data_IF_804924049389
#
_entry.id   IF_804924049389
#
_cell.length_a   1.000
_cell.length_b   1.000
_cell.length_c   1.000
_cell.angle_alpha   90.00
_cell.angle_beta   90.00
_cell.angle_gamma   90.00
#
_symmetry.space_group_name_H-M   'P 1'
#
loop_
_entity.id
_entity.type
_entity.pdbx_description
1 polymer ?
#
# COMPACT_ATOMS: atom_id res chain seq x y z
N UNK A 1 -11.42 -5.48 -24.75
CA UNK A 1 -11.79 -4.52 -23.49
C UNK A 1 -12.52 -3.71 -23.69
N UNK A 2 -14.26 -3.28 -23.47
CA UNK A 2 -14.43 -2.24 -23.79
C UNK A 2 -14.64 -1.64 -22.61
N UNK A 3 -14.06 -0.21 -23.07
CA UNK A 3 -13.90 0.65 -21.88
C UNK A 3 -15.72 1.26 -22.26
N UNK A 4 -16.77 1.17 -21.58
CA UNK A 4 -18.08 1.74 -21.76
C UNK A 4 -17.96 3.29 -21.47
N UNK A 5 -18.29 4.42 -22.76
CA UNK A 5 -17.89 5.43 -21.91
C UNK A 5 -19.33 6.60 -21.36
N UNK A 6 -19.76 5.17 -20.44
CA UNK A 6 -21.00 6.48 -19.74
C UNK A 6 -20.12 6.26 -18.45
N UNK A 7 -19.98 7.85 -17.83
CA UNK A 7 -19.76 7.73 -16.58
C UNK A 7 -20.52 7.71 -16.01
N UNK A 8 -21.94 7.38 -16.31
CA UNK A 8 -22.40 7.35 -15.00
C UNK A 8 -23.18 5.52 -14.53
N UNK A 9 -22.69 4.96 -15.17
CA UNK A 9 -22.92 2.82 -15.16
C UNK A 9 -21.52 2.02 -14.87
N UNK A 10 -21.52 1.83 -13.26
CA UNK A 10 -20.24 1.05 -13.42
C UNK A 10 -20.02 -0.02 -14.39
N UNK A 11 -19.09 -0.09 -14.63
CA UNK A 11 -19.01 -1.79 -16.01
C UNK A 11 -18.16 -3.07 -14.94
N UNK A 12 -18.52 -2.73 -13.56
CA UNK A 12 -18.41 -4.18 -13.08
C UNK A 12 -20.04 -4.84 -13.13
N UNK A 13 -19.78 -5.98 -13.55
CA UNK A 13 -19.94 -7.40 -13.48
C UNK A 13 -21.11 -6.89 -12.08
N UNK A 14 -22.91 -7.51 -12.81
CA UNK A 14 -23.94 -7.18 -11.76
C UNK A 14 -23.96 -7.69 -10.81
N UNK A 15 -23.23 -9.20 -10.87
CA UNK A 15 -23.10 -9.85 -9.39
C UNK A 15 -21.97 -9.36 -8.63
N UNK A 16 -21.21 -7.86 -9.04
CA UNK A 16 -20.76 -7.70 -8.08
C UNK A 16 -21.19 -6.24 -7.10
N UNK A 17 -21.92 -6.60 -5.81
CA UNK A 17 -23.15 -5.66 -5.21
C UNK A 17 -22.50 -4.85 -4.41
N UNK A 18 -21.34 -5.27 -3.62
CA UNK A 18 -20.52 -4.44 -2.83
C UNK A 18 -19.26 -4.03 -2.49
N UNK A 19 -19.22 -2.81 -3.28
CA UNK A 19 -17.84 -1.85 -3.27
C UNK A 19 -17.83 -0.89 -2.62
N UNK A 20 -16.81 -0.59 -1.27
CA UNK A 20 -17.23 -0.35 -0.23
C UNK A 20 -17.11 1.56 0.11
N UNK A 21 -16.85 2.02 -1.84
CA UNK A 21 -16.38 3.88 -1.44
C UNK A 21 -17.34 4.14 -3.24
N UNK A 22 -18.13 3.70 -3.18
CA UNK A 22 -19.30 3.76 -4.81
C UNK A 22 -20.38 4.19 -4.70
N UNK A 23 -20.31 5.17 -3.59
CA UNK A 23 -21.79 5.33 -2.79
C UNK A 23 -21.72 7.14 -3.47
N UNK A 24 -21.85 8.03 -4.48
CA UNK A 24 -22.38 8.85 -5.41
C UNK A 24 -22.13 9.33 -6.73
N UNK A 25 -21.99 10.63 -6.90
CA UNK A 25 -21.29 10.75 -8.37
C UNK A 25 -20.11 11.14 -8.03
N UNK A 26 -19.41 10.81 -9.40
CA UNK A 26 -17.89 10.97 -9.40
C UNK A 26 -17.69 12.56 -9.26
N UNK A 27 -16.81 12.49 -8.67
CA UNK A 27 -16.57 14.24 -7.92
C UNK A 27 -15.12 14.90 -7.66
N UNK A 28 -14.70 15.74 -7.65
CA UNK A 28 -13.48 16.70 -7.26
C UNK A 28 -13.44 16.98 -6.54
N UNK A 29 -14.76 17.67 -5.95
CA UNK A 29 -14.93 18.24 -4.55
C UNK A 29 -14.91 17.81 -3.30
N UNK A 30 -14.85 16.67 -3.21
CA UNK A 30 -14.80 15.64 -1.89
C UNK A 30 -13.84 14.72 -1.84
N UNK A 31 -13.11 14.45 -1.00
CA UNK A 31 -11.95 13.80 -0.92
C UNK A 31 -12.52 12.50 -0.54
N UNK A 32 -11.23 11.21 -0.78
CA UNK A 32 -11.81 9.89 -0.05
C UNK A 32 -12.01 10.06 1.08
N UNK A 33 -13.32 9.07 1.82
CA UNK A 33 -13.36 9.50 3.15
C UNK A 33 -12.03 8.23 3.54
N UNK A 34 -11.92 8.18 5.00
CA UNK A 34 -10.88 7.38 5.55
C UNK A 34 -12.25 6.78 6.59
N UNK A 35 -11.93 5.23 6.22
CA UNK A 35 -13.08 4.29 7.16
C UNK A 35 -12.12 3.92 8.34
N UNK A 36 -12.83 3.53 9.67
CA UNK A 36 -12.22 2.88 10.71
C UNK A 36 -11.84 1.60 10.64
N UNK A 37 -11.30 0.95 11.14
CA UNK A 37 -10.87 -0.34 11.26
C UNK A 37 -12.15 -1.54 11.66
N UNK A 38 -12.91 -0.46 12.44
CA UNK A 38 -14.26 -1.24 12.59
C UNK A 38 -15.28 -1.46 11.35
N UNK A 39 -14.64 -0.73 10.68
CA UNK A 39 -16.38 -0.10 9.49
C UNK A 39 -15.41 -0.91 8.61
N UNK A 40 -13.83 -1.00 8.09
CA UNK A 40 -13.21 -2.08 6.87
C UNK A 40 -13.53 -3.31 7.53
N UNK A 41 -13.71 -3.73 8.95
CA UNK A 41 -13.38 -5.20 9.29
C UNK A 41 -15.11 -5.41 8.77
N UNK A 42 -16.12 -4.87 8.97
CA UNK A 42 -17.70 -5.05 8.55
C UNK A 42 -17.69 -5.42 7.13
N UNK A 43 -16.79 -4.32 6.64
CA UNK A 43 -17.28 -4.44 4.38
C UNK A 43 -16.32 -5.88 4.09
N UNK A 44 -14.95 -6.01 5.10
CA UNK A 44 -14.95 -7.73 4.55
C UNK A 44 -15.59 -8.60 4.87
N UNK A 45 -16.20 -8.64 6.17
CA UNK A 45 -17.19 -9.68 6.49
C UNK A 45 -18.52 -9.71 5.15
N UNK A 46 -18.28 -8.40 4.31
CA UNK A 46 -19.58 -8.61 2.97
C UNK A 46 -20.68 -6.95 3.64
N UNK A 47 -20.50 -6.71 5.11
CA UNK A 47 -21.90 -5.64 5.85
C UNK A 47 -21.84 -4.59 5.07
N UNK A 48 -22.94 -3.64 5.34
CA UNK A 48 -22.63 -2.75 4.80
C UNK A 48 -22.49 -1.99 5.44
N UNK A 49 -21.34 -0.81 5.01
CA UNK A 49 -20.42 0.34 5.91
C UNK A 49 -21.22 1.69 5.67
N UNK A 50 -22.06 2.84 6.99
CA UNK A 50 -22.34 3.14 6.93
C UNK A 50 -21.16 4.59 6.77
N UNK A 51 -20.87 5.73 6.35
CA UNK A 51 -19.73 6.44 6.00
C UNK A 51 -20.12 7.42 7.09
N UNK A 52 -19.72 8.50 7.65
CA UNK A 52 -19.19 9.52 8.37
C UNK A 52 -19.87 10.07 7.53
N UNK A 53 -21.15 11.83 7.73
CA UNK A 53 -21.27 12.34 6.65
C UNK A 53 -20.06 13.48 7.06
N UNK A 54 -19.57 13.73 8.36
CA UNK A 54 -18.40 14.61 8.39
C UNK A 54 -17.25 13.95 9.99
N UNK A 55 -16.48 13.01 9.36
CA UNK A 55 -15.33 12.50 10.49
C UNK A 55 -14.51 13.76 10.57
N UNK A 56 -13.99 13.79 11.93
CA UNK A 56 -13.34 14.57 12.40
C UNK A 56 -11.73 14.22 11.50
N UNK A 57 -11.33 15.66 10.77
CA UNK A 57 -10.22 15.42 9.88
C UNK A 57 -9.02 14.80 10.99
N UNK A 58 -8.51 14.20 10.40
CA UNK A 58 -7.04 13.58 11.22
C UNK A 58 -5.57 14.72 11.18
N UNK A 59 -5.37 15.33 10.18
CA UNK A 59 -4.13 16.41 10.77
C UNK A 59 -5.39 17.80 9.75
N UNK A 60 -4.06 18.55 9.99
CA UNK A 60 -4.53 20.07 9.27
C UNK A 60 -3.51 20.20 8.35
N UNK A 61 -3.70 21.08 7.30
CA UNK A 61 -2.54 21.40 6.81
C UNK A 61 -2.08 23.04 7.24
N UNK A 62 -0.71 22.68 7.62
CA UNK A 62 0.06 23.93 8.18
C UNK A 62 1.13 24.95 6.98
N UNK A 63 0.78 25.91 7.14
CA UNK A 63 1.39 26.53 5.60
C UNK A 63 2.52 27.31 6.44
N UNK A 64 4.03 27.41 6.38
CA UNK A 64 5.05 28.12 7.03
C UNK A 64 5.91 28.74 5.82
N UNK A 65 6.00 30.16 6.10
CA UNK A 65 6.86 30.58 4.93
C UNK A 65 7.81 30.81 5.52
N UNK A 66 9.22 30.74 4.93
CA UNK A 66 10.73 31.09 5.16
C UNK A 66 11.57 31.72 4.53
N UNK A 67 12.78 32.38 5.22
CA UNK A 67 13.12 33.38 4.21
C UNK A 67 14.57 32.92 4.69
N UNK A 68 15.65 33.32 3.33
CA UNK A 68 17.11 33.48 3.84
C UNK A 68 17.37 34.79 4.36
N UNK A 69 18.21 34.71 4.99
CA UNK A 69 19.06 35.56 6.22
C UNK A 69 20.47 36.02 5.45
N UNK A 70 20.56 37.44 5.34
CA UNK A 70 21.97 37.57 4.92
C UNK A 70 22.91 37.72 6.26
N UNK A 71 24.11 36.85 6.23
CA UNK A 71 25.20 37.00 7.17
C UNK A 71 25.54 38.04 8.21
N UNK A 72 25.82 38.67 6.50
CA UNK A 72 26.49 39.94 6.74
C UNK A 72 25.83 41.22 7.71
N UNK A 73 24.81 41.40 7.16
CA UNK A 73 23.79 42.49 7.39
C UNK A 73 22.65 42.17 8.00
N UNK A 74 22.30 40.81 8.44
CA UNK A 74 21.17 40.38 9.06
C UNK A 74 19.60 40.85 8.41
N UNK A 75 19.76 41.30 7.10
CA UNK A 75 18.34 41.34 6.45
C UNK A 75 17.81 40.17 5.79
N UNK A 76 16.75 40.48 5.33
CA UNK A 76 16.18 39.35 4.12
C UNK A 76 17.45 39.29 3.13
N UNK A 77 18.03 37.96 2.56
CA UNK A 77 18.23 38.07 1.93
C UNK A 77 17.83 37.84 0.57
N UNK A 78 17.53 39.26 -0.33
CA UNK A 78 17.59 39.02 -1.42
C UNK A 78 17.96 39.10 -2.91
N UNK A 79 18.89 37.76 -2.45
CA UNK A 79 20.41 37.50 -4.18
C UNK A 79 20.92 38.16 -4.27
N UNK A 80 21.74 38.18 -4.97
CA UNK A 80 22.72 39.18 -5.92
C UNK A 80 21.47 39.52 -7.56
N UNK A 81 22.57 40.21 -7.97
CA UNK A 81 21.95 40.55 -9.51
C UNK A 81 21.89 39.50 -9.84
N UNK A 82 20.02 39.01 -10.38
CA UNK A 82 19.92 37.73 -11.04
C UNK A 82 19.71 36.42 -10.22
N UNK A 83 19.56 36.55 -9.17
CA UNK A 83 19.93 35.43 -8.27
C UNK A 83 18.29 35.10 -7.67
N UNK A 84 17.78 35.90 -7.64
CA UNK A 84 16.41 36.44 -6.75
C UNK A 84 16.43 36.29 -5.37
N UNK A 85 15.37 36.85 -4.22
CA UNK A 85 15.23 36.65 -3.26
C UNK A 85 15.29 34.78 -2.45
N UNK A 86 15.59 35.29 -1.20
CA UNK A 86 15.54 34.03 -0.68
C UNK A 86 14.28 33.65 -0.07
N UNK A 87 13.32 33.85 -0.24
CA UNK A 87 12.01 33.17 0.04
C UNK A 87 11.26 32.07 -0.47
N UNK A 88 10.92 31.38 0.54
CA UNK A 88 10.07 29.98 0.42
C UNK A 88 8.96 29.69 1.12
N UNK A 89 7.84 28.68 0.22
CA UNK A 89 6.52 28.19 1.18
C UNK A 89 6.82 26.79 1.16
N UNK A 90 6.46 26.02 2.71
CA UNK A 90 6.43 24.67 2.70
C UNK A 90 5.09 24.46 3.25
N UNK A 91 4.14 23.66 2.77
CA UNK A 91 3.29 23.18 3.17
C UNK A 91 3.49 21.84 4.02
N UNK A 92 3.08 21.56 5.46
CA UNK A 92 3.49 20.75 6.23
C UNK A 92 1.85 20.00 6.56
N UNK A 93 2.01 18.58 6.54
CA UNK A 93 1.09 17.59 7.25
C UNK A 93 0.79 17.76 8.87
N UNK A 94 0.32 18.44 9.45
CA UNK A 94 -0.39 18.72 11.09
C UNK A 94 -1.29 17.48 11.60
N UNK A 95 -0.56 16.53 12.55
CA UNK A 95 -1.47 15.52 13.21
C UNK A 95 -1.40 15.78 13.65
N UNK A 96 -3.18 15.36 14.36
CA UNK A 96 -4.01 16.40 15.19
C UNK A 96 -3.94 15.77 16.66
N UNK A 97 -4.01 16.22 17.97
CA UNK A 97 -3.46 15.37 19.09
C UNK A 97 -4.55 13.92 18.89
N UNK A 98 -3.48 12.98 19.71
CA UNK A 98 -3.97 11.46 19.64
C UNK A 98 -3.36 10.64 18.44
N UNK A 99 -3.44 11.53 17.08
CA UNK A 99 -3.49 10.97 15.93
C UNK A 99 -2.10 10.46 15.70
N UNK A 100 -1.67 9.25 15.20
CA UNK A 100 -0.72 8.76 14.92
C UNK A 100 -0.56 7.76 13.65
N UNK A 101 0.51 7.89 13.13
CA UNK A 101 1.13 7.25 11.56
C UNK A 101 1.24 5.60 12.10
N UNK A 102 1.13 4.77 11.58
CA UNK A 102 0.87 3.03 11.98
C UNK A 102 1.71 2.28 10.75
N UNK A 103 2.54 1.76 10.73
CA UNK A 103 3.48 1.00 9.75
C UNK A 103 3.80 -0.06 10.16
N UNK A 104 4.23 -1.17 9.28
CA UNK A 104 4.38 -2.60 9.90
C UNK A 104 5.79 -2.99 9.23
N UNK A 105 7.06 -3.18 9.63
CA UNK A 105 8.37 -3.79 9.82
C UNK A 105 8.41 -4.90 10.04
N UNK A 106 9.45 -5.36 9.45
CA UNK A 106 10.10 -7.13 9.73
C UNK A 106 11.96 -6.27 9.00
N UNK A 107 12.78 -6.76 9.53
CA UNK A 107 14.03 -6.59 9.28
C UNK A 107 14.94 -7.40 10.34
N UNK A 108 15.20 -8.43 9.48
CA UNK A 108 16.32 -9.55 9.87
C UNK A 108 17.56 -9.69 9.16
N UNK A 109 18.26 -9.78 9.86
CA UNK A 109 19.90 -9.85 9.49
C UNK A 109 20.49 -10.88 10.01
N UNK A 110 21.02 -11.98 8.80
CA UNK A 110 22.18 -12.97 9.35
C UNK A 110 23.87 -12.71 9.32
N UNK A 111 24.08 -12.54 10.29
CA UNK A 111 25.74 -12.27 10.31
C UNK A 111 26.46 -13.54 9.76
N UNK A 112 27.26 -13.60 8.83
CA UNK A 112 27.96 -14.64 8.79
C UNK A 112 27.35 -16.28 8.74
N UNK A 113 26.01 -16.77 8.76
CA UNK A 113 25.28 -17.60 8.60
C UNK A 113 24.86 -18.29 10.18
N UNK A 114 24.77 -17.17 10.56
CA UNK A 114 23.94 -17.69 12.03
C UNK A 114 22.54 -17.08 11.98
N UNK A 115 21.99 -17.28 13.70
CA UNK A 115 20.65 -16.86 13.63
C UNK A 115 20.11 -15.88 13.48
N UNK A 116 19.19 -15.83 12.61
CA UNK A 116 18.66 -14.44 12.06
C UNK A 116 18.26 -13.18 13.24
N UNK A 117 18.86 -12.45 13.71
CA UNK A 117 18.47 -11.42 14.54
C UNK A 117 17.34 -10.39 14.15
N UNK A 118 16.53 -10.26 15.15
CA UNK A 118 15.72 -8.78 14.77
C UNK A 118 16.74 -7.61 14.91
N UNK A 119 16.55 -6.64 13.43
CA UNK A 119 17.62 -4.97 13.71
C UNK A 119 16.42 -4.90 14.54
N UNK A 120 15.22 -4.67 14.68
CA UNK A 120 14.52 -3.28 15.19
C UNK A 120 14.49 -4.02 15.93
N UNK A 121 14.41 -5.27 17.08
CA UNK A 121 14.66 -5.36 18.10
C UNK A 121 15.70 -4.13 19.02
N UNK A 122 16.85 -4.60 18.17
CA UNK A 122 17.97 -3.46 18.77
C UNK A 122 17.61 -1.74 18.84
N UNK A 123 16.99 -1.86 17.89
CA UNK A 123 16.86 -0.47 17.55
C UNK A 123 15.81 0.14 18.73
N UNK A 124 15.02 -0.49 19.62
CA UNK A 124 14.31 -0.23 20.63
C UNK A 124 14.64 -0.32 21.89
N UNK A 125 15.75 -1.33 21.93
CA UNK A 125 16.50 -1.71 23.48
C UNK A 125 16.65 -0.79 24.36
N UNK A 126 17.03 0.28 24.24
CA UNK A 126 17.42 1.15 25.06
C UNK A 126 16.44 2.32 25.45
N UNK A 127 15.06 1.99 24.33
CA UNK A 127 14.14 3.57 24.35
C UNK A 127 12.68 3.04 24.12
N UNK A 128 11.71 3.71 24.88
CA UNK A 128 10.22 2.83 24.41
C UNK A 128 9.48 4.31 23.22
N UNK A 129 11.10 5.38 22.88
CA UNK A 129 10.42 6.59 22.18
C UNK A 129 12.29 6.65 21.63
N UNK A 130 12.14 6.49 19.88
CA UNK A 130 13.47 6.50 19.65
C UNK A 130 12.90 7.62 18.34
N UNK A 131 13.98 9.01 18.59
CA UNK A 131 13.90 10.02 17.51
C UNK A 131 13.86 9.51 16.05
N UNK A 132 13.26 9.35 15.00
CA UNK A 132 13.73 9.25 13.50
C UNK A 132 13.41 10.62 13.21
N UNK A 133 14.42 11.10 11.94
CA UNK A 133 13.99 11.99 11.20
C UNK A 133 13.19 11.13 9.98
N UNK A 134 12.20 12.18 9.82
CA UNK A 134 11.07 11.67 8.93
C UNK A 134 10.46 12.36 8.21
N UNK A 135 10.01 12.49 6.52
CA UNK A 135 9.53 13.60 6.06
C UNK A 135 10.61 14.16 5.33
N UNK A 136 10.01 15.32 4.95
CA UNK A 136 10.88 16.88 3.88
C UNK A 136 11.91 17.25 5.39
N UNK A 137 12.79 18.57 4.97
CA UNK A 137 12.94 19.81 5.97
C UNK A 137 13.47 19.11 7.39
N UNK A 138 14.42 18.12 7.05
CA UNK A 138 14.90 17.28 8.46
C UNK A 138 13.65 17.24 9.94
N UNK A 139 12.36 16.66 9.52
CA UNK A 139 10.98 17.00 10.60
C UNK A 139 11.96 15.93 10.97
N UNK A 140 11.11 15.74 12.39
CA UNK A 140 12.02 14.51 13.60
C UNK A 140 10.41 14.30 14.09
N UNK A 141 10.29 12.75 14.42
CA UNK A 141 9.13 11.90 14.68
C UNK A 141 9.55 10.85 16.00
N UNK A 142 8.79 11.07 16.75
CA UNK A 142 9.54 9.94 17.67
C UNK A 142 8.16 8.45 17.52
N UNK A 143 9.05 7.43 17.57
CA UNK A 143 9.06 5.75 16.81
C UNK A 143 8.79 5.56 18.79
N UNK A 144 7.20 4.45 18.34
CA UNK A 144 7.33 4.13 19.63
C UNK A 144 6.98 2.16 18.51
N UNK A 145 7.00 1.13 19.06
CA UNK A 145 6.98 -0.01 18.73
C UNK A 145 5.90 -0.86 20.00
N UNK A 146 5.00 -1.67 18.87
CA UNK A 146 4.75 -2.82 19.89
C UNK A 146 4.71 -4.14 18.56
N UNK A 147 5.04 -4.89 19.64
CA UNK A 147 5.24 -6.11 19.43
C UNK A 147 3.74 -7.24 18.68
N UNK A 148 3.57 -7.24 17.73
CA UNK A 148 2.34 -8.39 17.54
C UNK A 148 2.76 -9.51 16.72
N UNK A 149 2.13 -10.74 17.19
CA UNK A 149 2.24 -12.23 16.50
C UNK A 149 1.73 -12.32 15.19
N UNK A 150 0.77 -11.89 15.07
CA UNK A 150 -0.36 -11.44 13.64
C UNK A 150 -0.15 -10.28 13.38
N UNK A 151 0.96 -9.78 12.39
CA UNK A 151 0.16 -8.37 12.32
C UNK A 151 -1.27 -8.44 10.92
N UNK A 152 -2.13 -7.33 11.04
CA UNK A 152 -3.45 -7.26 10.42
C UNK A 152 -4.74 -8.36 10.98
N UNK A 153 -4.45 -9.04 11.86
CA UNK A 153 -5.36 -9.61 12.63
C UNK A 153 -6.66 -9.61 12.92
N UNK A 154 -6.64 -7.82 12.99
CA UNK A 154 -7.87 -7.36 13.12
C UNK A 154 -8.74 -6.33 11.93
N UNK A 155 -7.79 -7.25 10.50
CA UNK A 155 -8.21 -6.85 8.92
C UNK A 155 -8.53 -7.95 8.63
N UNK A 156 -8.88 -9.08 8.93
CA UNK A 156 -9.39 -10.61 8.41
C UNK A 156 -11.19 -10.60 7.77
N UNK A 157 -11.38 -10.96 6.92
CA UNK A 157 -12.58 -11.67 7.12
C UNK A 157 -12.61 -12.52 8.24
N UNK A 158 -13.59 -12.71 9.19
CA UNK A 158 -14.10 -13.51 10.41
C UNK A 158 -14.39 -15.11 9.78
N UNK A 159 -14.94 -14.61 9.02
CA UNK A 159 -15.77 -16.23 8.07
C UNK A 159 -14.95 -16.92 6.95
N UNK A 160 -14.39 -18.18 7.50
CA UNK A 160 -13.84 -18.54 6.28
C UNK A 160 -15.00 -19.03 5.10
N UNK A 161 -14.96 -19.01 4.10
CA UNK A 161 -16.10 -19.04 2.72
C UNK A 161 -15.82 -19.96 2.29
N UNK A 162 -16.72 -20.96 1.79
CA UNK A 162 -16.67 -22.30 0.71
C UNK A 162 -16.53 -21.60 -0.78
N UNK A 163 -16.90 -20.47 -0.87
CA UNK A 163 -16.75 -19.73 -2.34
C UNK A 163 -15.22 -19.67 -2.86
N UNK A 164 -16.15 -19.28 -4.64
CA UNK A 164 -14.50 -19.35 -5.46
C UNK A 164 -14.38 -18.37 -6.18
N UNK A 165 -14.69 -17.24 -4.94
CA UNK A 165 -14.49 -16.14 -5.17
C UNK A 165 -13.58 -15.70 -4.31
N UNK A 166 -12.37 -14.33 -4.60
CA UNK A 166 -11.49 -14.11 -4.14
C UNK A 166 -11.38 -12.27 -4.34
N UNK A 167 -11.67 -11.56 -3.34
CA UNK A 167 -11.57 -10.04 -3.67
C UNK A 167 -9.95 -9.78 -2.63
N UNK A 168 -9.44 -9.23 -3.49
CA UNK A 168 -8.10 -8.53 -3.26
C UNK A 168 -8.05 -7.04 -2.74
N UNK A 169 -7.90 -6.97 -2.21
CA UNK A 169 -7.86 -5.10 -1.72
C UNK A 169 -6.50 -4.31 -1.27
N UNK A 170 -6.09 -3.53 -2.25
CA UNK A 170 -4.67 -3.15 -1.62
C UNK A 170 -4.83 -2.00 -0.52
N UNK A 171 -4.40 -2.06 0.98
CA UNK A 171 -4.01 -1.07 1.14
C UNK A 171 -2.69 -0.34 1.53
N UNK A 172 -2.25 -1.11 0.84
CA UNK A 172 -0.57 0.11 0.22
C UNK A 172 -0.67 0.42 -1.60
N UNK A 173 -0.29 1.46 -2.00
CA UNK A 173 -0.40 1.57 -3.40
C UNK A 173 0.87 0.69 -3.84
N UNK A 174 0.50 0.39 -5.03
CA UNK A 174 0.92 -1.34 -5.66
C UNK A 174 1.84 -0.67 -7.22
N UNK A 175 3.03 -0.85 -8.06
CA UNK A 175 3.51 -1.10 -8.84
C UNK A 175 3.77 -1.45 -9.38
N UNK A 176 2.67 -2.16 -10.54
CA UNK A 176 2.95 -3.34 -11.33
C UNK A 176 3.37 -2.74 -13.28
N UNK A 177 4.32 -3.22 -13.76
CA UNK A 177 4.72 -3.73 -14.79
C UNK A 177 4.12 -3.56 -15.46
N UNK A 178 2.98 -4.19 -16.00
CA UNK A 178 1.62 -4.03 -16.81
C UNK A 178 0.73 -2.81 -16.23
N UNK A 179 1.16 -1.60 -15.77
CA UNK A 179 0.33 -0.41 -15.20
C UNK A 179 -0.65 -0.89 -14.42
N UNK A 180 -2.00 -0.91 -14.33
CA UNK A 180 -3.06 -1.72 -13.38
C UNK A 180 -3.10 -2.85 -12.85
N UNK A 181 -2.68 -3.77 -14.10
CA UNK A 181 -2.82 -5.30 -14.07
C UNK A 181 -1.35 -5.64 -13.07
N UNK A 182 -1.67 -6.49 -12.41
CA UNK A 182 -0.58 -7.50 -11.63
C UNK A 182 0.08 -8.19 -12.59
N UNK A 183 1.60 -8.55 -12.66
CA UNK A 183 2.62 -8.90 -13.44
C UNK A 183 2.41 -10.09 -13.43
N UNK A 184 2.00 -11.06 -12.66
CA UNK A 184 1.40 -12.54 -12.29
C UNK A 184 -0.05 -13.06 -12.69
N UNK A 185 -0.42 -11.82 -13.32
CA UNK A 185 -1.86 -12.23 -13.81
C UNK A 185 -1.12 -12.03 -15.56
N UNK A 186 -1.76 -13.21 -16.39
CA UNK A 186 -1.55 -12.86 -18.22
C UNK A 186 -2.16 -12.19 -18.53
N UNK A 187 -1.94 -12.00 -20.17
CA UNK A 187 -3.53 -11.49 -21.18
C UNK A 187 -4.36 -11.79 -20.78
N UNK A 188 -4.55 -13.23 -20.21
CA UNK A 188 -6.16 -13.98 -20.61
C UNK A 188 -6.96 -14.12 -19.45
N UNK A 189 -6.04 -13.21 -18.19
CA UNK A 189 -6.47 -12.91 -16.58
C UNK A 189 -5.97 -13.99 -15.81
N UNK A 190 -5.28 -15.19 -16.77
CA UNK A 190 -5.06 -15.88 -15.68
C UNK A 190 -3.94 -16.12 -14.40
N UNK A 191 -4.21 -16.50 -13.61
CA UNK A 191 -3.42 -16.04 -12.24
C UNK A 191 -2.01 -17.13 -12.52
N UNK A 192 -0.89 -16.69 -12.62
CA UNK A 192 0.69 -17.67 -12.87
C UNK A 192 1.22 -17.38 -11.72
N UNK A 193 0.53 -17.24 -10.48
CA UNK A 193 1.57 -16.94 -9.21
C UNK A 193 1.34 -18.34 -8.59
N UNK A 194 2.56 -19.08 -8.08
CA UNK A 194 2.43 -20.48 -7.89
C UNK A 194 2.57 -20.22 -5.84
N UNK A 195 1.74 -21.41 -5.63
CA UNK A 195 1.47 -21.66 -4.38
C UNK A 195 1.92 -21.34 -3.03
N UNK A 196 3.59 -21.69 -3.56
CA UNK A 196 4.48 -21.65 -2.62
C UNK A 196 5.26 -21.70 -3.44
N UNK A 197 6.66 -21.07 -2.34
CA UNK A 197 8.36 -20.43 -3.21
C UNK A 197 9.10 -21.01 -2.17
N UNK A 198 9.31 -22.32 -2.26
CA UNK A 198 10.13 -22.67 -1.30
C UNK A 198 11.70 -22.10 -1.00
N UNK A 199 12.45 -21.60 0.20
CA UNK A 199 13.78 -21.01 -0.26
C UNK A 199 14.60 -21.71 -1.50
N UNK A 200 15.23 -20.95 -1.87
CA UNK A 200 16.30 -21.58 -3.13
C UNK A 200 17.40 -22.13 -2.22
N UNK A 201 17.55 -23.44 -2.18
CA UNK A 201 19.26 -24.21 -2.05
C UNK A 201 20.30 -23.32 -1.98
N UNK A 202 21.42 -23.18 -1.37
CA UNK A 202 22.77 -23.29 -1.84
C UNK A 202 23.28 -23.80 -2.93
N UNK A 203 23.79 -23.57 -3.95
CA UNK A 203 24.15 -24.17 -5.23
C UNK A 203 23.04 -25.06 -6.20
N UNK A 204 22.16 -24.03 -5.91
CA UNK A 204 20.63 -24.86 -6.60
C UNK A 204 20.50 -24.02 -8.03
N UNK A 205 20.54 -24.34 -9.16
CA UNK A 205 20.10 -23.40 -9.99
C UNK A 205 18.96 -22.49 -10.31
N UNK A 206 18.83 -21.99 -11.09
CA UNK A 206 17.38 -20.65 -11.14
C UNK A 206 16.04 -21.79 -11.88
N UNK A 207 16.86 -22.76 -12.40
CA UNK A 207 15.96 -23.38 -13.42
C UNK A 207 15.32 -24.79 -12.32
N UNK A 208 15.81 -25.23 -11.54
CA UNK A 208 15.95 -26.03 -10.82
C UNK A 208 14.78 -25.73 -9.71
N UNK A 209 15.31 -24.94 -9.04
CA UNK A 209 14.22 -24.02 -8.07
C UNK A 209 13.17 -23.44 -8.44
N UNK A 210 12.97 -23.43 -9.41
CA UNK A 210 11.33 -23.14 -10.22
C UNK A 210 10.64 -24.31 -10.08
N UNK A 211 10.88 -25.31 -10.90
CA UNK A 211 10.72 -26.80 -10.35
C UNK A 211 10.44 -27.25 -9.48
N UNK A 212 10.65 -26.45 -8.29
CA UNK A 212 9.90 -26.78 -7.10
C UNK A 212 9.10 -26.22 -6.45
N UNK A 213 8.74 -25.50 -7.62
CA UNK A 213 7.19 -24.26 -6.90
C UNK A 213 6.00 -25.45 -7.28
N UNK A 214 5.02 -25.24 -6.44
CA UNK A 214 3.59 -25.63 -6.39
C UNK A 214 2.91 -25.09 -7.95
N UNK A 215 1.97 -25.57 -7.90
CA UNK A 215 1.56 -25.37 -9.52
C UNK A 215 0.38 -24.09 -8.54
N UNK A 216 0.42 -22.98 -9.41
CA UNK A 216 -0.92 -22.01 -9.12
C UNK A 216 -2.18 -22.25 -8.76
N UNK A 217 -2.61 -21.88 -7.84
CA UNK A 217 -4.08 -21.78 -8.07
C UNK A 217 -4.82 -21.37 -9.50
N UNK A 218 -5.82 -22.56 -9.22
CA UNK A 218 -6.60 -22.00 -11.03
C UNK A 218 -7.63 -21.06 -10.86
N UNK A 219 -6.93 -19.56 -11.05
CA UNK A 219 -8.33 -18.40 -10.99
C UNK A 219 -7.80 -17.39 -11.80
N UNK A 220 -8.90 -17.20 -11.99
CA UNK A 220 -8.88 -15.45 -13.53
C UNK A 220 -9.09 -13.87 -12.44
N UNK A 221 -8.67 -13.35 -13.35
CA UNK A 221 -9.03 -11.79 -12.52
C UNK A 221 -10.58 -11.10 -13.64
N UNK A 222 -11.40 -11.44 -12.94
CA UNK A 222 -12.63 -11.08 -13.54
C UNK A 222 -13.12 -9.71 -13.39
N UNK A 223 -12.27 -8.76 -12.21
CA UNK A 223 -12.63 -7.75 -12.45
C UNK A 223 -11.58 -6.36 -11.56
N UNK A 224 -11.44 -5.44 -11.82
CA UNK A 224 -10.60 -4.31 -11.00
C UNK A 224 -11.44 -3.42 -10.84
N UNK A 225 -11.19 -2.78 -9.88
CA UNK A 225 -11.88 -1.24 -9.55
C UNK A 225 -10.29 -0.46 -9.23
N UNK A 226 -10.15 0.67 -10.18
CA UNK A 226 -8.85 1.21 -9.33
C UNK A 226 -9.14 2.84 -9.56
N UNK A 227 -8.64 3.45 -8.53
CA UNK A 227 -8.68 4.69 -8.80
C UNK A 227 -7.65 5.70 -9.96
N UNK A 228 -7.77 6.73 -9.84
CA UNK A 228 -6.60 7.63 -10.30
C UNK A 228 -5.44 7.07 -10.16
N UNK A 229 -4.28 6.79 -11.29
CA UNK A 229 -3.00 6.67 -11.12
C UNK A 229 -2.25 7.37 -9.77
N UNK A 230 -1.30 7.06 -8.97
CA UNK A 230 -0.72 8.22 -8.11
C UNK A 230 1.04 8.48 -8.67
N UNK A 231 1.18 9.25 -9.33
CA UNK A 231 2.34 9.57 -9.86
C UNK A 231 3.06 10.06 -8.44
N UNK A 232 4.73 9.20 -8.41
CA UNK A 232 5.41 9.25 -7.40
C UNK A 232 6.73 9.10 -7.89
N UNK A 233 7.78 9.92 -7.19
CA UNK A 233 8.92 9.55 -7.19
C UNK A 233 9.92 9.93 -6.04
N UNK A 234 10.92 10.23 -6.14
CA UNK A 234 11.59 10.56 -4.73
C UNK A 234 13.62 10.93 -4.79
N UNK A 235 13.57 10.70 -3.97
CA UNK A 235 14.87 11.54 -3.72
C UNK A 235 16.32 10.18 -3.49
N UNK A 236 17.10 9.90 -3.91
CA UNK A 236 18.76 9.22 -4.28
C UNK A 236 19.42 9.92 -3.81
N UNK A 237 19.59 9.52 -1.89
CA UNK A 237 20.78 10.31 -1.21
C UNK A 237 22.10 10.05 -1.48
N UNK A 238 22.36 8.78 -2.14
CA UNK A 238 23.69 8.32 -2.53
C UNK A 238 23.84 8.78 -3.76
N UNK A 239 23.29 8.83 -4.74
CA UNK A 239 23.66 9.46 -6.31
C UNK A 239 23.56 11.14 -6.20
N UNK A 240 22.54 11.71 -5.09
CA UNK A 240 22.38 13.30 -5.11
C UNK A 240 21.64 13.56 -6.34
N UNK A 241 20.76 12.66 -6.50
CA UNK A 241 19.11 13.48 -7.36
C UNK A 241 17.95 12.61 -7.37
N UNK A 242 16.90 12.79 -8.13
CA UNK A 242 15.94 12.28 -8.00
C UNK A 242 15.77 11.18 -8.92
N UNK A 243 14.43 9.93 -8.31
CA UNK A 243 14.42 8.84 -8.75
C UNK A 243 13.40 9.12 -9.83
N UNK A 244 13.37 8.04 -10.57
CA UNK A 244 12.79 8.04 -12.22
C UNK A 244 11.12 8.10 -11.29
N UNK A 245 10.40 8.90 -11.70
CA UNK A 245 8.78 9.28 -11.98
C UNK A 245 8.11 7.99 -12.32
N UNK A 246 6.93 7.58 -11.58
CA UNK A 246 6.52 6.12 -11.40
C UNK A 246 5.25 6.37 -11.39
N UNK A 247 4.13 6.03 -11.96
CA UNK A 247 2.53 5.62 -11.84
C UNK A 247 2.11 4.47 -10.44
N UNK A 248 2.13 4.62 -9.60
CA UNK A 248 1.46 3.29 -8.73
C UNK A 248 -0.43 3.27 -8.90
N UNK A 249 -0.65 2.50 -8.78
CA UNK A 249 -2.19 1.82 -8.41
C UNK A 249 -2.66 2.58 -7.13
N UNK A 250 -3.30 3.49 -6.81
CA UNK A 250 -3.78 3.72 -5.29
C UNK A 250 -4.21 2.94 -4.07
N UNK A 251 -3.94 3.10 -2.94
CA UNK A 251 -4.22 2.22 -1.97
C UNK A 251 -6.48 2.00 -2.09
N UNK A 252 -6.43 1.15 -1.52
CA UNK A 252 -7.99 1.47 -1.66
C UNK A 252 -8.30 0.72 -3.12
N UNK A 253 -7.66 0.42 -4.33
CA UNK A 253 -7.93 -0.70 -5.39
C UNK A 253 -8.44 -1.74 -5.04
N UNK A 254 -9.64 -2.58 -6.01
CA UNK A 254 -9.95 -3.78 -5.27
C UNK A 254 -9.95 -4.40 -6.68
N UNK A 255 -9.14 -5.96 -6.50
CA UNK A 255 -9.14 -6.77 -7.58
C UNK A 255 -9.94 -7.81 -7.20
N UNK A 256 -10.79 -8.44 -8.03
CA UNK A 256 -11.86 -9.59 -7.97
C UNK A 256 -11.17 -10.70 -8.81
N UNK A 257 -10.78 -12.35 -8.48
CA UNK A 257 -10.66 -13.15 -8.54
C UNK A 257 -11.72 -14.26 -8.76
N UNK A 258 -12.03 -15.11 -9.71
CA UNK A 258 -13.47 -16.36 -9.76
C UNK A 258 -11.94 -17.45 -9.98
N UNK A 259 -11.80 -18.10 -8.76
CA UNK A 259 -11.09 -19.50 -8.66
C UNK A 259 -11.93 -20.74 -9.18
N UNK A 260 -11.35 -21.64 -10.06
CA UNK A 260 -12.23 -22.91 -10.44
C UNK A 260 -12.76 -24.00 -9.44
N UNK A 261 -12.40 -23.71 -8.29
CA UNK A 261 -12.95 -24.45 -6.71
C UNK A 261 -13.23 -23.42 -5.58
N UNK A 262 -12.99 -23.82 -4.62
CA UNK A 262 -13.16 -23.35 -2.91
C UNK A 262 -11.23 -23.47 -2.90
N UNK A 263 -11.30 -24.63 -2.64
CA UNK A 263 -10.30 -25.03 -2.75
C UNK A 263 -8.92 -23.79 -3.55
N UNK A 264 -9.23 -23.45 -4.79
CA UNK A 264 -8.19 -22.71 -5.79
C UNK A 264 -8.40 -21.25 -4.87
N UNK A 265 -9.21 -20.85 -4.82
CA UNK A 265 -9.67 -19.47 -4.22
C UNK A 265 -8.92 -19.60 -2.35
N UNK A 266 -9.42 -20.60 -1.36
CA UNK A 266 -8.61 -20.99 -0.65
C UNK A 266 -6.85 -20.94 -0.60
N UNK A 267 -6.19 -21.01 -1.53
CA UNK A 267 -5.28 -21.29 -2.13
C UNK A 267 -4.66 -19.72 -2.40
N UNK A 268 -5.26 -18.93 -3.07
CA UNK A 268 -4.89 -18.07 -3.61
C UNK A 268 -4.65 -16.96 -2.24
N UNK A 269 -6.02 -16.99 -1.75
CA UNK A 269 -6.34 -16.25 -0.26
C UNK A 269 -4.58 -16.09 0.11
N UNK A 270 -4.36 -17.38 0.69
CA UNK A 270 -3.30 -17.99 1.41
C UNK A 270 -1.83 -17.20 0.70
N UNK A 271 -2.01 -17.03 -0.87
CA UNK A 271 -0.64 -16.78 -1.49
C UNK A 271 -0.97 -15.05 -1.17
N UNK A 272 -1.56 -14.43 -1.19
CA UNK A 272 -1.71 -12.91 -1.22
C UNK A 272 -2.01 -12.06 0.31
N UNK A 273 -3.20 -12.96 1.23
CA UNK A 273 -3.27 -12.29 2.45
C UNK A 273 -2.12 -11.42 3.03
N UNK A 274 -1.99 -10.22 3.12
CA UNK A 274 -1.14 -9.90 4.42
C UNK A 274 0.28 -9.16 3.56
N UNK A 275 0.10 -9.81 2.35
CA UNK A 275 1.90 -9.90 1.71
C UNK A 275 1.82 -8.49 0.64
N UNK A 276 3.05 -8.19 0.24
CA UNK A 276 3.89 -7.17 -0.46
C UNK A 276 3.32 -7.75 -2.02
N UNK A 277 2.76 -7.71 -2.76
CA UNK A 277 2.59 -8.20 -3.94
C UNK A 277 2.39 -7.05 -5.16
N UNK A 278 3.23 -6.03 -4.94
CA UNK A 278 3.99 -5.23 -5.76
C UNK A 278 5.07 -5.56 -7.07
N UNK A 279 5.18 -5.46 -8.04
CA UNK A 279 5.95 -5.58 -8.71
C UNK A 279 7.41 -4.71 -8.65
N UNK A 280 7.24 -4.05 -8.18
CA UNK A 280 8.37 -2.82 -7.96
C UNK A 280 7.93 -2.57 -5.92
N UNK A 281 9.38 -2.29 -5.42
CA UNK A 281 9.37 -1.44 -4.14
C UNK A 281 8.45 -2.93 -3.08
N UNK A 282 8.03 -3.70 -3.37
CA UNK A 282 7.29 -4.91 -2.33
C UNK A 282 7.74 -4.76 -0.87
N UNK A 283 9.60 -4.89 -0.87
CA UNK A 283 10.44 -4.58 0.28
C UNK A 283 10.22 -3.60 1.09
N UNK A 284 9.48 -2.29 0.30
CA UNK A 284 9.42 -1.12 1.19
C UNK A 284 7.61 -0.83 1.28
N UNK A 285 6.74 -2.01 1.14
CA UNK A 285 5.62 -1.86 1.48
C UNK A 285 4.59 -1.98 0.78
N UNK A 286 5.42 -1.90 -0.96
CA UNK A 286 4.05 -1.64 -2.45
C UNK A 286 3.49 -2.50 -2.46
N UNK A 287 2.22 -2.16 -2.25
CA UNK A 287 0.97 -3.91 -2.91
C UNK A 287 0.79 -4.82 -1.57
N UNK A 288 1.05 -3.83 -0.21
CA UNK A 288 0.18 -4.76 0.90
C UNK A 288 -1.09 -4.81 0.51
N UNK A 289 -1.53 -5.89 0.50
CA UNK A 289 -3.38 -6.36 0.31
C UNK A 289 -4.15 -7.41 1.10
N UNK A 290 -5.31 -7.28 1.35
CA UNK A 290 -6.24 -8.35 1.97
C UNK A 290 -7.24 -8.95 1.23
N UNK A 291 -7.20 -10.10 1.53
CA UNK A 291 -7.97 -11.12 1.08
C UNK A 291 -9.34 -11.32 1.40
N UNK A 292 -10.59 -11.53 0.72
CA UNK A 292 -11.93 -11.72 1.20
C UNK A 292 -12.11 -13.07 0.41
N UNK A 293 -12.73 -13.94 0.96
CA UNK A 293 -13.28 -15.74 -0.17
C UNK A 293 -14.62 -15.28 0.32
N UNK A 294 -15.28 -15.17 -0.78
CA UNK A 294 -16.53 -15.14 -0.93
C UNK A 294 -17.35 -16.13 -1.90
N UNK A 295 -18.75 -16.98 -1.86
CA UNK A 295 -19.73 -17.42 -2.70
C UNK A 295 -19.96 -16.78 -3.83
N UNK A 296 -19.51 -15.59 -3.81
CA UNK A 296 -20.81 -14.88 -4.68
C UNK A 296 -22.29 -14.83 -4.53
#
# INVERSE_FOLDING_TARGET
MQLIDRPEESNLPAFIEKVAVLTGKPSKKELPHWISSTQFSAYLNGNSVELEENPEPLFDIETRPGIGIDPECGSVDTGGEGEGGKFYLAEYLRLRDGISLRGYAKCESSLRGEVKADVLEKLFEGSRHVPLTFGGQQGVVGLSCVRLEKPLQGLVAENASDGCWVKWILLAPAVFSNGWKPDWVDENGIVRLPAERPPRKPGQTREEWRKSFTEAPKAVLAAACSGKPLPFSGWNTRIGGPRPARLAVPAGSVYWFRAESPTDAATLVKVLQGRCMSSFYGEKGFGLGICVQQKM
#
